data_IF_628522886214
#
_entry.id   IF_628522886214
#
_cell.length_a   1.000
_cell.length_b   1.000
_cell.length_c   1.000
_cell.angle_alpha   90.00
_cell.angle_beta   90.00
_cell.angle_gamma   90.00
#
_symmetry.space_group_name_H-M   'P 1'
#
loop_
_entity.id
_entity.type
_entity.pdbx_description
1 polymer ?
#
# COMPACT_ATOMS: atom_id res chain seq x y z
N UNK A 1 -5.72 3.37 -18.49
CA UNK A 1 -4.52 3.78 -18.05
C UNK A 1 -3.89 3.47 -17.27
N UNK A 2 -4.61 2.70 -15.69
CA UNK A 2 -3.88 2.50 -14.56
C UNK A 2 -3.56 1.05 -14.44
N UNK A 3 -3.68 0.31 -15.45
CA UNK A 3 -3.00 -1.33 -15.28
C UNK A 3 -1.55 -1.00 -15.99
N UNK A 4 -1.17 0.17 -16.86
CA UNK A 4 0.56 -0.23 -17.43
C UNK A 4 1.26 0.32 -16.11
N UNK A 5 0.75 1.17 -15.07
CA UNK A 5 1.33 1.73 -13.76
C UNK A 5 2.01 0.60 -13.18
N UNK A 6 1.16 -0.45 -12.75
CA UNK A 6 1.73 -2.19 -12.46
C UNK A 6 2.67 -2.73 -13.01
N UNK A 7 2.31 -3.01 -14.06
CA UNK A 7 3.19 -3.80 -14.98
C UNK A 7 5.01 -3.02 -14.76
N UNK A 8 5.15 -1.80 -14.76
CA UNK A 8 5.80 -1.03 -14.86
C UNK A 8 6.70 -0.82 -13.72
N UNK A 9 6.24 -0.77 -12.05
CA UNK A 9 6.18 -0.75 -11.53
C UNK A 9 7.74 -1.29 -10.73
N UNK A 10 8.77 -0.16 -10.54
CA UNK A 10 9.62 -0.90 -9.26
C UNK A 10 9.81 0.11 -8.35
N UNK A 11 11.25 -0.39 -7.71
CA UNK A 11 11.38 0.84 -6.40
C UNK A 11 11.58 2.02 -6.61
N UNK A 12 12.06 2.53 -8.09
CA UNK A 12 12.54 4.18 -8.24
C UNK A 12 11.32 4.96 -8.32
N UNK A 13 10.13 4.53 -9.22
CA UNK A 13 8.77 4.83 -9.29
C UNK A 13 8.53 4.47 -7.90
N UNK A 14 7.79 3.82 -6.79
CA UNK A 14 7.52 3.69 -5.75
C UNK A 14 8.41 5.13 -5.05
N UNK A 15 9.62 5.35 -5.08
CA UNK A 15 10.42 6.50 -4.26
C UNK A 15 10.20 7.66 -4.61
N UNK A 16 9.69 7.55 -6.01
CA UNK A 16 9.12 8.87 -6.93
C UNK A 16 7.63 8.90 -6.23
N UNK A 17 6.67 8.14 -6.12
CA UNK A 17 5.44 8.69 -5.42
C UNK A 17 5.32 9.01 -3.96
N UNK A 18 6.55 8.19 -3.44
CA UNK A 18 6.28 8.41 -1.87
C UNK A 18 6.91 9.78 -2.17
N UNK A 19 7.83 10.49 -2.58
CA UNK A 19 8.19 11.64 -2.24
C UNK A 19 7.14 12.68 -2.64
N UNK A 20 6.38 12.24 -4.04
CA UNK A 20 5.18 13.51 -4.22
C UNK A 20 4.10 13.36 -2.51
N UNK A 21 4.02 12.15 -2.20
CA UNK A 21 2.99 12.25 -0.67
C UNK A 21 3.28 12.54 0.66
N UNK A 22 5.10 13.54 0.63
CA UNK A 22 5.76 13.65 1.51
C UNK A 22 5.88 12.72 2.63
N UNK A 23 6.52 11.05 1.84
CA UNK A 23 6.20 10.15 2.81
C UNK A 23 7.80 9.58 2.36
N UNK A 24 8.45 9.72 3.80
CA UNK A 24 9.85 8.98 3.31
C UNK A 24 9.90 7.24 4.04
N UNK A 25 10.15 6.29 2.64
CA UNK A 25 10.40 4.90 2.73
C UNK A 25 11.28 4.38 3.35
N UNK A 26 10.92 4.07 4.74
CA UNK A 26 11.51 3.41 5.55
C UNK A 26 11.59 2.29 5.17
N UNK A 27 12.40 0.60 6.08
CA UNK A 27 12.16 -0.49 6.26
C UNK A 27 10.52 -1.02 6.30
N UNK A 28 10.39 -0.33 6.95
CA UNK A 28 8.65 -0.91 7.83
C UNK A 28 7.58 -0.41 6.36
N UNK A 29 8.33 0.47 5.39
CA UNK A 29 7.14 0.71 4.65
C UNK A 29 7.14 -0.21 3.42
N UNK A 30 8.21 -0.52 3.09
CA UNK A 30 8.64 -1.78 2.50
C UNK A 30 8.10 -2.64 2.25
N UNK A 31 8.03 -3.20 3.82
CA UNK A 31 7.56 -4.57 4.12
C UNK A 31 5.74 -4.56 3.77
N UNK A 32 5.38 -3.60 4.09
CA UNK A 32 3.76 -3.40 3.57
C UNK A 32 3.58 -3.38 1.99
N UNK A 33 4.51 -2.59 1.64
CA UNK A 33 4.32 -2.24 -0.21
C UNK A 33 4.90 -3.06 -0.76
N UNK A 34 5.29 -4.56 -0.24
CA UNK A 34 5.75 -5.55 -0.86
C UNK A 34 4.66 -6.73 -0.83
N UNK A 35 4.14 -6.56 0.50
CA UNK A 35 2.80 -7.51 0.96
C UNK A 35 1.64 -7.52 0.04
N UNK A 36 1.09 -5.88 0.10
CA UNK A 36 0.35 -5.50 -1.04
C UNK A 36 0.59 -5.86 -2.30
N UNK A 37 1.55 -6.19 -2.91
CA UNK A 37 2.10 -6.34 -4.52
C UNK A 37 1.97 -7.89 -4.37
N UNK A 38 2.00 -8.43 -3.43
CA UNK A 38 1.96 -9.35 -3.35
C UNK A 38 0.89 -10.14 -3.33
N UNK A 39 -0.31 -9.54 -2.74
CA UNK A 39 -1.60 -9.33 -2.47
C UNK A 39 -2.10 -9.65 -3.98
N UNK A 40 -1.93 -8.01 -4.43
CA UNK A 40 -2.01 -7.97 -6.08
C UNK A 40 -2.43 -9.14 -6.58
N UNK A 41 -0.67 -9.52 -7.04
CA UNK A 41 -0.33 -10.60 -7.82
C UNK A 41 -0.65 -11.84 -7.71
N UNK A 42 -1.27 -12.12 -6.31
CA UNK A 42 -1.94 -13.20 -6.53
C UNK A 42 -3.64 -13.23 -6.62
N UNK A 43 -4.48 -12.06 -6.39
CA UNK A 43 -5.97 -12.34 -6.35
C UNK A 43 -6.47 -10.73 -6.85
N UNK A 44 -5.73 -10.64 -8.04
CA UNK A 44 -5.84 -9.26 -8.64
C UNK A 44 -6.83 -8.11 -8.73
N UNK A 45 -7.02 -7.83 -7.60
CA UNK A 45 -7.98 -6.96 -6.89
C UNK A 45 -6.86 -6.25 -6.00
N UNK A 46 -7.45 -5.24 -5.51
CA UNK A 46 -7.57 -3.83 -4.43
C UNK A 46 -7.07 -3.80 -3.22
N UNK A 47 -6.85 -4.21 -1.98
CA UNK A 47 -7.49 -4.97 -0.57
C UNK A 47 -7.86 -3.28 0.04
N UNK A 48 -9.06 -3.89 0.56
CA UNK A 48 -9.77 -2.71 1.49
C UNK A 48 -8.47 -2.41 2.95
N UNK A 49 -8.81 -1.99 3.55
CA UNK A 49 -8.07 -1.24 5.23
C UNK A 49 -8.02 -2.27 5.76
N UNK A 50 -9.71 -2.85 5.89
CA UNK A 50 -9.59 -4.08 6.85
C UNK A 50 -9.08 -5.38 6.49
N UNK A 51 -8.71 -5.71 5.20
CA UNK A 51 -8.09 -6.64 4.46
C UNK A 51 -6.58 -6.40 4.40
N UNK A 52 -6.17 -4.73 4.34
CA UNK A 52 -4.27 -4.86 4.63
C UNK A 52 -4.30 -4.76 6.26
N UNK A 53 -4.75 -4.81 6.99
CA UNK A 53 -4.85 -4.80 8.27
C UNK A 53 -4.61 -6.48 9.03
N UNK A 54 -5.71 -7.07 8.30
CA UNK A 54 -5.49 -8.75 8.54
C UNK A 54 -4.53 -9.86 7.80
N UNK A 55 -3.53 -8.95 6.60
CA UNK A 55 -2.71 -9.91 6.21
C UNK A 55 -1.24 -9.08 7.08
N UNK A 56 -1.37 -7.82 7.23
CA UNK A 56 -0.28 -7.41 8.06
C UNK A 56 -0.12 -8.70 9.82
N UNK A 57 -1.24 -8.34 9.89
CA UNK A 57 -1.36 -9.09 11.41
C UNK A 57 -1.42 -10.70 10.94
N UNK A 58 -1.50 -11.39 9.68
CA UNK A 58 -0.96 -12.91 9.98
C UNK A 58 0.20 -12.90 9.58
N UNK A 59 0.98 -11.92 8.78
CA UNK A 59 2.75 -12.21 8.93
C UNK A 59 3.06 -11.58 9.84
N UNK A 60 2.90 -10.47 10.65
CA UNK A 60 3.88 -10.12 11.62
C UNK A 60 3.81 -9.52 13.07
N UNK A 61 2.11 -10.50 13.53
CA UNK A 61 1.66 -10.28 14.56
C UNK A 61 1.05 -8.89 14.52
N UNK A 62 -0.17 -9.07 16.13
CA UNK A 62 -0.40 -7.94 17.24
C UNK A 62 -0.01 -6.49 16.59
N UNK A 63 1.61 -6.47 17.17
CA UNK A 63 2.30 -5.38 17.10
C UNK A 63 2.20 -4.39 15.93
N UNK A 64 2.20 -5.24 14.53
CA UNK A 64 2.02 -4.26 13.07
C UNK A 64 0.37 -4.37 12.82
N UNK A 65 -0.02 -5.58 13.07
CA UNK A 65 -1.30 -5.55 12.48
C UNK A 65 -2.29 -5.06 12.70
N UNK A 66 -2.55 -3.14 12.96
CA UNK A 66 -3.12 -2.76 13.66
C UNK A 66 -3.81 -1.51 12.79
N UNK A 67 -4.57 -0.69 13.01
CA UNK A 67 -4.74 0.49 12.27
C UNK A 67 -3.83 1.52 12.59
N UNK A 68 -3.44 1.91 13.78
CA UNK A 68 -2.46 2.65 14.32
C UNK A 68 -1.35 2.58 13.85
N UNK A 69 -0.65 1.59 13.73
CA UNK A 69 0.37 1.23 13.03
C UNK A 69 0.94 1.94 11.42
N UNK A 70 -0.34 1.60 10.63
CA UNK A 70 -0.83 2.02 9.58
C UNK A 70 -0.39 3.51 9.75
N UNK A 71 -1.77 4.54 10.53
CA UNK A 71 -1.38 5.44 10.14
C UNK A 71 -0.04 6.10 10.51
N UNK A 72 0.47 5.59 11.65
CA UNK A 72 1.90 6.07 11.76
C UNK A 72 3.00 6.36 10.92
N UNK A 73 2.48 5.15 9.71
CA UNK A 73 3.46 5.16 8.68
C UNK A 73 3.21 5.90 7.44
N UNK A 74 2.02 5.61 6.84
CA UNK A 74 1.86 6.32 5.99
C UNK A 74 0.69 7.80 5.86
N UNK A 75 0.56 7.93 7.13
CA UNK A 75 0.25 9.36 7.82
C UNK A 75 -0.82 10.37 6.19
N UNK A 76 -2.41 10.29 7.18
CA UNK A 76 -2.95 11.34 6.70
C UNK A 76 -3.47 10.26 5.57
N UNK A 77 -4.89 9.53 4.79
CA UNK A 77 -5.31 8.90 3.69
C UNK A 77 -4.28 7.53 3.36
N UNK A 78 -3.75 6.50 4.53
CA UNK A 78 -2.94 5.51 4.16
C UNK A 78 -3.08 4.91 3.29
N UNK A 79 -4.57 4.33 3.20
CA UNK A 79 -5.09 3.26 2.06
C UNK A 79 -4.76 3.63 0.87
N UNK A 80 -5.05 5.27 0.54
CA UNK A 80 -4.88 5.67 -0.93
C UNK A 80 -3.34 5.73 -1.38
N UNK A 81 -2.32 6.22 -0.31
CA UNK A 81 -1.06 6.04 -0.30
C UNK A 81 -0.34 5.00 -0.44
N UNK A 82 -1.09 3.81 0.27
CA UNK A 82 -0.34 2.30 0.08
C UNK A 82 -0.32 2.04 -1.22
N UNK A 83 -1.66 2.44 -1.97
CA UNK A 83 -2.53 2.00 -3.21
C UNK A 83 -1.93 2.42 -4.46
N UNK A 84 -1.14 3.84 -4.17
CA UNK A 84 -0.95 4.71 -5.21
C UNK A 84 1.06 4.04 -5.13
N UNK A 85 1.79 4.00 -4.16
CA UNK A 85 3.38 3.84 -4.04
C UNK A 85 3.19 2.41 -4.30
N UNK A 86 2.21 1.82 -4.15
CA UNK A 86 2.10 0.00 -4.16
C UNK A 86 1.98 0.26 -5.77
N UNK A 87 1.78 0.76 -6.74
CA UNK A 87 1.16 1.24 -8.01
C UNK A 87 0.03 0.27 -8.51
N UNK A 88 -1.19 0.17 -7.34
CA UNK A 88 -2.14 -0.34 -7.33
C UNK A 88 -2.57 0.67 -8.37
N UNK A 89 -4.32 -0.14 -9.19
CA UNK A 89 -5.09 0.46 -10.08
C UNK A 89 -5.63 1.47 -8.72
N UNK A 90 -6.01 2.84 -9.40
CA UNK A 90 -6.90 3.83 -8.36
C UNK A 90 -8.35 3.25 -7.69
N UNK A 91 -8.26 3.11 -6.77
CA UNK A 91 -9.80 3.14 -6.11
C UNK A 91 -10.63 3.66 -7.26
N UNK A 92 -11.08 3.22 -7.94
CA UNK A 92 -12.41 4.15 -8.86
C UNK A 92 -13.85 4.51 -7.49
N UNK A 93 -13.60 5.53 -7.64
CA UNK A 93 -13.95 6.51 -6.30
C UNK A 93 -15.15 5.42 -5.15
N UNK A 94 -14.52 5.86 -3.85
CA UNK A 94 -15.38 5.69 -2.82
C UNK A 94 -16.78 6.85 -3.18
N UNK A 95 -17.44 6.09 -3.88
CA UNK A 95 -18.83 7.32 -3.89
C UNK A 95 -19.59 7.31 -2.47
N UNK A 96 -19.26 8.82 -2.45
CA UNK A 96 -20.33 9.47 -0.89
C UNK A 96 -21.33 8.70 -0.88
#
# INVERSE_FOLDING_TARGET
MTKLIFKKWNEIIALFLAKNEGIFLTKKHWEIIYLIRKFYNVFNYSPSIKIIIKIIYYKYGNKKGNSIYIYKLFNKNPIYKIHKISGLPKLLKCLN
#
